data_IF_860620700995
#
_entry.id   IF_860620700995
#
_cell.length_a   1.000
_cell.length_b   1.000
_cell.length_c   1.000
_cell.angle_alpha   90.00
_cell.angle_beta   90.00
_cell.angle_gamma   90.00
#
_symmetry.space_group_name_H-M   'P 1'
#
loop_
_entity.id
_entity.type
_entity.pdbx_description
1 polymer ?
#
# COMPACT_ATOMS: atom_id res chain seq x y z
N UNK A 1 0.92 -19.42 11.20
CA UNK A 1 -0.04 -19.57 12.08
C UNK A 1 0.12 -20.45 12.88
N UNK A 2 0.09 -19.53 15.03
CA UNK A 2 0.19 -20.28 15.71
C UNK A 2 -0.85 -19.82 16.46
N UNK A 3 -1.90 -21.38 17.05
CA UNK A 3 -2.86 -21.04 17.99
C UNK A 3 -2.53 -20.30 18.83
N UNK A 4 -3.59 -18.88 18.90
CA UNK A 4 -3.99 -17.98 20.39
C UNK A 4 -3.18 -16.65 19.91
N UNK A 5 -2.57 -15.91 18.69
CA UNK A 5 -2.40 -15.01 19.59
C UNK A 5 -2.22 -14.02 17.77
N UNK A 6 -2.36 -15.07 16.92
CA UNK A 6 -2.67 -14.48 15.41
C UNK A 6 -4.28 -13.74 15.35
N UNK A 7 -3.94 -12.15 14.37
CA UNK A 7 -5.71 -11.66 14.23
C UNK A 7 -5.79 -11.84 12.74
N UNK A 8 -6.82 -11.76 12.46
CA UNK A 8 -7.70 -12.25 10.84
C UNK A 8 -8.52 -10.62 11.26
N UNK A 9 -8.36 -10.15 9.76
CA UNK A 9 -8.82 -8.62 9.43
C UNK A 9 -9.63 -8.74 8.48
N UNK A 10 -10.89 -8.37 8.15
CA UNK A 10 -11.43 -7.91 7.05
C UNK A 10 -11.59 -6.84 6.41
N UNK A 11 -11.14 -6.90 4.81
CA UNK A 11 -11.35 -5.39 4.40
C UNK A 11 -10.71 -3.65 5.40
N UNK A 12 -10.78 -3.08 4.94
CA UNK A 12 -9.97 -1.93 5.66
C UNK A 12 -9.90 -1.63 7.39
N UNK A 13 -10.03 -2.81 7.55
CA UNK A 13 -9.84 -2.98 9.34
C UNK A 13 -11.26 -3.01 9.97
N UNK A 14 -12.26 -3.29 8.95
CA UNK A 14 -13.80 -3.11 9.39
C UNK A 14 -14.38 -4.43 10.35
N UNK A 15 -13.87 -5.46 10.19
CA UNK A 15 -13.93 -6.65 11.53
C UNK A 15 -12.71 -7.28 12.15
N UNK A 16 -11.94 -7.15 13.70
CA UNK A 16 -11.19 -7.56 14.04
C UNK A 16 -11.49 -8.63 14.38
N UNK A 17 -11.48 -10.66 14.33
CA UNK A 17 -11.13 -11.83 15.00
C UNK A 17 -10.27 -12.31 15.08
N UNK A 18 -9.65 -13.13 16.63
CA UNK A 18 -8.74 -13.57 17.16
C UNK A 18 -8.76 -15.18 16.59
N UNK A 19 -7.36 -15.67 16.06
CA UNK A 19 -7.40 -16.99 15.95
C UNK A 19 -7.67 -18.24 16.97
N UNK A 20 -8.40 -18.52 16.87
CA UNK A 20 -9.21 -19.46 18.32
C UNK A 20 -8.14 -21.14 17.89
N UNK A 21 -8.23 -21.97 16.60
CA UNK A 21 -7.74 -22.88 16.44
C UNK A 21 -7.83 -22.63 14.77
N UNK A 22 -6.60 -23.40 14.79
CA UNK A 22 -6.48 -24.07 13.21
C UNK A 22 -6.14 -25.58 12.96
N UNK A 23 -6.81 -25.31 11.14
CA UNK A 23 -7.41 -26.96 11.16
C UNK A 23 -6.45 -26.53 9.75
N UNK A 24 -6.06 -28.20 8.81
CA UNK A 24 -5.47 -28.27 7.58
C UNK A 24 -6.25 -27.28 6.57
N UNK A 25 -7.64 -27.01 6.47
CA UNK A 25 -8.21 -26.38 5.19
C UNK A 25 -9.06 -25.21 5.93
N UNK A 26 -8.95 -25.06 7.06
CA UNK A 26 -9.98 -23.88 7.57
C UNK A 26 -9.30 -23.56 9.02
N UNK A 27 -9.66 -22.00 9.55
CA UNK A 27 -9.79 -21.77 11.05
C UNK A 27 -10.58 -21.76 11.68
N UNK A 28 -10.64 -21.33 13.16
CA UNK A 28 -12.13 -21.30 13.98
C UNK A 28 -11.61 -19.79 14.67
N UNK A 29 -12.43 -18.79 14.39
CA UNK A 29 -12.05 -17.17 14.96
C UNK A 29 -13.56 -16.99 15.42
N UNK A 30 -13.09 -15.94 16.35
CA UNK A 30 -14.15 -15.76 17.42
C UNK A 30 -14.02 -13.85 16.90
N UNK A 31 -15.35 -12.79 16.52
CA UNK A 31 -14.85 -11.16 16.45
C UNK A 31 -14.50 -11.01 17.74
N UNK A 32 -13.28 -10.05 17.93
CA UNK A 32 -13.06 -8.94 19.03
C UNK A 32 -13.57 -8.17 18.91
N UNK A 33 -15.46 -7.83 18.49
CA UNK A 33 -15.91 -6.76 18.55
C UNK A 33 -17.45 -6.92 18.00
N UNK A 34 -18.41 -6.35 17.65
CA UNK A 34 -19.43 -6.72 16.56
C UNK A 34 -19.16 -5.93 16.08
N UNK A 35 -19.41 -6.84 14.46
CA UNK A 35 -19.66 -6.04 12.96
C UNK A 35 -20.21 -7.17 11.92
N UNK A 36 -19.87 -6.84 10.91
CA UNK A 36 -20.91 -7.57 9.57
C UNK A 36 -19.55 -7.81 8.79
N UNK A 37 -19.13 -8.97 8.46
CA UNK A 37 -18.70 -9.38 7.08
C UNK A 37 -19.65 -9.17 5.51
N UNK A 38 -18.54 -8.60 4.61
CA UNK A 38 -18.87 -8.07 3.32
C UNK A 38 -19.11 -9.25 2.42
N UNK A 39 -19.65 -9.49 1.61
CA UNK A 39 -19.28 -10.50 0.30
C UNK A 39 -18.29 -9.62 -0.14
N UNK A 40 -16.94 -9.97 -0.71
CA UNK A 40 -15.90 -9.56 -1.95
C UNK A 40 -15.07 -8.71 -0.98
N UNK A 41 -15.10 -8.61 0.37
CA UNK A 41 -14.21 -7.66 0.76
C UNK A 41 -13.07 -9.08 1.18
N UNK A 42 -11.51 -8.55 0.89
CA UNK A 42 -10.39 -9.43 1.30
C UNK A 42 -10.59 -9.87 3.03
N UNK A 43 -9.22 -10.60 3.28
CA UNK A 43 -9.43 -10.79 4.45
C UNK A 43 -7.50 -11.00 4.51
N UNK A 44 -7.07 -10.10 5.48
CA UNK A 44 -5.54 -10.59 6.13
C UNK A 44 -5.45 -10.98 7.06
N UNK A 45 -4.14 -11.76 7.16
CA UNK A 45 -3.44 -11.82 8.59
C UNK A 45 -2.47 -10.87 8.75
N UNK A 46 -2.75 -10.74 10.41
CA UNK A 46 -1.80 -9.16 10.74
C UNK A 46 -0.52 -10.38 11.12
N UNK A 47 0.33 -10.33 10.45
CA UNK A 47 1.83 -10.95 10.94
C UNK A 47 2.84 -9.97 10.27
N UNK A 48 3.59 -9.62 10.95
CA UNK A 48 4.67 -9.27 10.92
C UNK A 48 5.81 -9.91 9.77
N UNK A 49 5.81 -10.74 9.71
CA UNK A 49 6.31 -11.85 8.51
C UNK A 49 5.57 -11.85 7.46
N UNK A 50 4.39 -11.48 7.31
CA UNK A 50 3.43 -11.80 6.17
C UNK A 50 4.24 -10.97 4.66
N UNK A 51 4.77 -12.38 3.84
CA UNK A 51 5.45 -12.55 2.50
C UNK A 51 3.88 -12.92 1.59
N UNK A 52 3.06 -11.80 0.97
CA UNK A 52 2.21 -12.60 0.03
C UNK A 52 2.99 -12.48 -1.04
N UNK A 53 3.12 -13.04 -2.40
CA UNK A 53 3.88 -13.75 -3.23
C UNK A 53 3.56 -12.19 -4.28
N UNK A 54 4.39 -11.06 -4.27
CA UNK A 54 4.26 -10.03 -5.34
C UNK A 54 3.84 -10.02 -6.96
N UNK A 55 4.71 -11.55 -7.34
CA UNK A 55 4.01 -11.55 -8.67
C UNK A 55 3.19 -12.84 -8.57
N UNK A 56 1.97 -13.54 -8.87
CA UNK A 56 1.25 -14.39 -9.09
C UNK A 56 1.06 -14.78 -10.54
N UNK A 57 0.88 -16.16 -11.00
CA UNK A 57 0.61 -16.06 -12.49
C UNK A 57 -0.31 -15.30 -13.04
N UNK A 58 -1.22 -15.05 -12.41
CA UNK A 58 -2.00 -14.46 -12.61
C UNK A 58 -1.47 -12.67 -13.51
N UNK A 59 -0.43 -11.98 -12.20
CA UNK A 59 -0.30 -10.82 -12.19
C UNK A 59 0.74 -10.99 -13.71
N UNK A 60 1.55 -11.68 -13.35
CA UNK A 60 2.49 -12.20 -14.99
C UNK A 60 2.09 -12.30 -16.01
N UNK A 61 1.02 -13.13 -16.46
CA UNK A 61 0.19 -12.82 -17.29
C UNK A 61 -0.62 -11.68 -17.78
N UNK A 62 -1.29 -10.83 -17.08
CA UNK A 62 -2.12 -9.22 -16.98
C UNK A 62 -0.27 -8.37 -16.97
N UNK A 63 0.61 -8.79 -16.56
CA UNK A 63 2.24 -7.71 -16.90
C UNK A 63 2.06 -7.97 -18.42
N UNK A 64 2.27 -8.94 -18.94
CA UNK A 64 2.56 -9.26 -20.42
C UNK A 64 1.67 -8.34 -20.93
N UNK A 65 0.92 -9.16 -20.79
CA UNK A 65 -0.46 -8.13 -21.75
C UNK A 65 -0.72 -6.74 -21.55
N UNK A 66 -0.34 -6.23 -20.43
CA UNK A 66 -0.37 -4.48 -20.36
C UNK A 66 0.89 -3.97 -21.07
N UNK A 67 2.05 -4.83 -20.99
CA UNK A 67 3.44 -4.68 -21.55
C UNK A 67 3.26 -4.48 -23.28
N UNK A 68 2.69 -5.67 -23.80
CA UNK A 68 2.07 -5.48 -24.90
C UNK A 68 1.11 -4.36 -25.59
N UNK A 69 0.68 -3.68 -24.47
CA UNK A 69 -0.15 -2.89 -25.47
C UNK A 69 0.73 -1.51 -25.65
N UNK A 70 1.33 -1.28 -24.75
CA UNK A 70 2.69 0.12 -24.73
C UNK A 70 1.64 1.28 -24.64
N UNK A 71 0.27 0.93 -23.54
CA UNK A 71 0.05 1.74 -23.40
C UNK A 71 0.30 2.95 -21.77
N UNK A 72 0.83 2.22 -21.20
CA UNK A 72 1.54 2.85 -19.54
C UNK A 72 2.85 3.19 -19.63
N UNK A 73 2.59 4.19 -18.95
CA UNK A 73 4.03 4.88 -18.32
C UNK A 73 4.72 4.10 -17.44
N UNK A 74 4.15 3.22 -16.64
CA UNK A 74 4.79 2.58 -15.38
C UNK A 74 3.93 1.41 -14.90
N UNK A 75 4.76 0.56 -13.65
CA UNK A 75 3.78 -0.29 -13.21
C UNK A 75 4.00 -0.41 -11.71
N UNK A 76 3.17 -0.14 -11.03
CA UNK A 76 2.98 -0.28 -9.13
C UNK A 76 2.84 -1.82 -9.03
N UNK A 77 3.80 -1.98 -8.40
CA UNK A 77 3.75 -3.33 -7.56
C UNK A 77 3.51 -3.88 -6.97
N UNK A 78 2.25 -4.76 -6.02
CA UNK A 78 1.75 -4.60 -4.62
C UNK A 78 2.98 -6.10 -3.91
N UNK A 79 2.66 -5.97 -2.52
CA UNK A 79 3.35 -6.45 -1.58
C UNK A 79 4.39 -6.86 -1.50
N UNK A 80 5.67 -5.97 -2.68
CA UNK A 80 7.22 -6.06 -2.35
C UNK A 80 7.67 -6.25 -1.37
N UNK A 81 8.48 -7.38 -0.68
CA UNK A 81 8.60 -7.64 0.54
C UNK A 81 10.43 -7.89 0.00
N UNK A 82 10.80 -8.00 -0.79
CA UNK A 82 11.89 -7.94 -0.90
C UNK A 82 13.02 -7.36 -2.45
N UNK A 83 14.51 -7.38 -3.11
CA UNK A 83 14.76 -6.73 -3.96
C UNK A 83 14.29 -7.80 -5.60
N UNK A 84 14.17 -9.11 -4.83
CA UNK A 84 14.22 -10.48 -6.17
C UNK A 84 12.59 -10.22 -6.22
N UNK A 85 11.64 -9.35 -5.94
CA UNK A 85 10.28 -9.22 -6.19
C UNK A 85 10.35 -8.37 -7.62
N UNK A 86 11.13 -7.53 -7.43
CA UNK A 86 11.21 -6.64 -8.58
C UNK A 86 12.00 -7.02 -9.48
N UNK A 87 12.93 -7.74 -9.31
CA UNK A 87 13.87 -8.27 -10.39
C UNK A 87 13.26 -9.60 -11.03
N UNK A 88 12.18 -9.87 -10.11
CA UNK A 88 11.29 -10.93 -11.18
C UNK A 88 10.41 -10.07 -11.98
N UNK A 89 9.88 -9.59 -11.63
CA UNK A 89 8.91 -8.07 -12.35
C UNK A 89 10.01 -7.85 -13.92
N UNK A 90 11.17 -7.45 -13.22
CA UNK A 90 12.15 -6.57 -14.33
C UNK A 90 12.57 -8.24 -15.66
N UNK A 91 12.12 -9.25 -15.20
CA UNK A 91 13.02 -10.34 -16.06
C UNK A 91 11.49 -10.42 -16.96
N UNK A 92 10.29 -10.61 -16.30
CA UNK A 92 8.82 -10.64 -17.22
C UNK A 92 9.17 -9.43 -18.18
N UNK A 93 9.15 -7.96 -17.69
CA UNK A 93 9.74 -7.68 -19.17
C UNK A 93 10.92 -7.04 -20.08
N UNK A 94 11.75 -8.03 -19.78
CA UNK A 94 12.82 -8.16 -20.40
C UNK A 94 12.63 -9.65 -21.42
N UNK A 95 11.80 -10.49 -21.48
CA UNK A 95 11.05 -11.75 -21.75
C UNK A 95 9.96 -10.76 -22.94
N UNK A 96 9.28 -9.72 -22.63
CA UNK A 96 8.25 -9.01 -23.22
C UNK A 96 9.12 -7.92 -24.55
N UNK A 97 10.38 -7.59 -23.95
CA UNK A 97 10.91 -6.71 -24.74
C UNK A 97 10.70 -5.50 -24.40
N UNK A 98 9.53 -4.74 -23.58
CA UNK A 98 9.60 -3.76 -23.19
C UNK A 98 9.61 -3.30 -21.08
N UNK A 99 10.04 -2.28 -21.37
CA UNK A 99 10.72 -2.07 -20.10
C UNK A 99 10.18 -0.13 -19.73
N UNK A 100 9.24 -0.84 -18.42
CA UNK A 100 8.47 0.59 -17.68
C UNK A 100 9.35 0.57 -16.32
N UNK A 101 8.94 2.39 -15.78
CA UNK A 101 9.23 2.29 -14.28
C UNK A 101 8.82 1.29 -13.44
N UNK A 102 9.01 0.71 -12.41
CA UNK A 102 8.31 0.08 -11.30
C UNK A 102 8.32 1.24 -10.35
N UNK A 103 7.00 1.35 -9.63
CA UNK A 103 6.52 1.79 -8.62
C UNK A 103 6.42 0.14 -7.22
N UNK A 104 7.21 0.42 -6.30
CA UNK A 104 7.37 -0.59 -5.51
C UNK A 104 6.57 -0.42 -4.26
N UNK A 105 5.10 -0.74 -4.03
CA UNK A 105 4.15 -0.76 -2.92
C UNK A 105 4.92 -1.03 -1.58
N UNK A 106 4.92 -0.20 -0.95
CA UNK A 106 5.31 -0.77 0.74
C UNK A 106 4.47 -1.25 1.60
N UNK A 107 4.19 -2.78 1.85
CA UNK A 107 2.60 -2.60 1.88
C UNK A 107 2.85 -4.04 3.52
N UNK A 108 3.67 -3.99 3.97
CA UNK A 108 4.03 -5.14 4.73
C UNK A 108 5.10 -4.59 6.24
N UNK A 109 5.36 -4.97 7.13
CA UNK A 109 6.81 -4.62 8.13
C UNK A 109 7.84 -5.21 7.03
N UNK A 110 7.16 -6.33 6.31
CA UNK A 110 8.66 -7.10 5.92
C UNK A 110 9.28 -6.06 4.84
N UNK A 111 8.51 -5.73 3.94
CA UNK A 111 8.93 -4.44 2.60
C UNK A 111 9.20 -2.99 3.49
N UNK A 112 8.95 -2.63 4.69
CA UNK A 112 9.89 -1.86 5.32
C UNK A 112 10.95 -2.41 5.81
N UNK A 113 11.29 -2.90 6.52
CA UNK A 113 12.33 -3.89 6.73
C UNK A 113 13.44 -3.48 5.94
N UNK A 114 12.95 -3.66 4.40
CA UNK A 114 13.74 -4.90 3.54
C UNK A 114 13.64 -2.90 2.16
N UNK A 115 13.00 -2.06 3.13
CA UNK A 115 12.46 -0.91 2.35
C UNK A 115 14.27 -0.42 1.33
N UNK A 116 15.18 -0.60 1.97
CA UNK A 116 16.55 0.12 1.32
C UNK A 116 16.89 -0.65 -0.18
N UNK A 117 16.83 -2.25 0.18
CA UNK A 117 17.40 -3.01 -0.99
C UNK A 117 16.48 -2.57 -2.02
N UNK A 118 14.97 -2.83 -2.11
CA UNK A 118 14.02 -2.19 -2.45
C UNK A 118 13.88 -1.53 -3.55
N UNK A 119 14.51 -0.13 -2.75
CA UNK A 119 14.37 1.18 -3.47
C UNK A 119 15.71 1.34 -4.28
N UNK A 120 16.77 0.47 -4.02
CA UNK A 120 17.77 0.28 -5.15
C UNK A 120 17.83 -0.25 -6.17
N UNK A 121 16.83 -1.03 -6.40
CA UNK A 121 16.39 -1.94 -7.53
C UNK A 121 15.06 -1.09 -8.21
N UNK A 122 14.03 -0.32 -7.71
CA UNK A 122 13.08 0.71 -8.06
C UNK A 122 13.20 1.37 -8.47
N UNK A 123 12.02 2.25 -9.36
CA UNK A 123 12.19 3.65 -9.52
C UNK A 123 11.28 4.66 -8.79
N UNK A 124 10.75 4.16 -8.39
CA UNK A 124 10.01 4.76 -7.05
C UNK A 124 9.39 3.73 -5.89
N UNK A 125 9.12 4.33 -4.85
CA UNK A 125 8.44 3.62 -3.59
C UNK A 125 7.15 4.25 -3.03
N UNK A 126 6.17 3.50 -3.12
CA UNK A 126 4.74 3.88 -2.50
C UNK A 126 4.53 3.30 -1.06
N UNK A 127 4.55 4.35 -0.34
CA UNK A 127 4.00 4.23 1.03
C UNK A 127 2.33 3.87 1.20
N UNK A 128 1.92 2.82 0.42
CA UNK A 128 0.63 1.90 0.72
C UNK A 128 -0.05 1.75 2.19
N UNK A 129 -0.43 3.06 2.95
CA UNK A 129 -0.97 3.04 4.09
C UNK A 129 -2.10 1.99 4.52
N UNK A 130 -3.04 2.27 3.55
CA UNK A 130 -3.96 0.82 3.92
C UNK A 130 -3.93 -0.35 4.09
N UNK A 131 -2.90 -0.88 3.38
CA UNK A 131 -2.44 -2.32 3.57
C UNK A 131 -1.42 -2.40 4.62
N UNK A 132 -0.55 -1.56 4.41
CA UNK A 132 0.29 -1.84 5.73
C UNK A 132 0.06 -1.33 7.39
N UNK A 133 -1.13 -0.28 7.39
CA UNK A 133 -1.76 -0.12 8.70
C UNK A 133 -2.62 -1.18 9.45
N UNK A 134 -2.70 -2.23 8.34
CA UNK A 134 -3.45 -4.01 8.77
C UNK A 134 -2.60 -5.09 8.63
N UNK A 135 -1.70 -5.26 7.95
CA UNK A 135 -0.66 -5.62 7.97
C UNK A 135 0.16 -5.58 8.78
N UNK A 136 0.23 -5.51 10.06
CA UNK A 136 1.11 -4.76 11.14
C UNK A 136 0.41 -4.34 12.21
N UNK A 137 0.87 -3.97 13.39
CA UNK A 137 0.32 -3.46 14.40
C UNK A 137 0.18 -1.94 14.28
N UNK A 138 -1.47 -1.21 13.80
CA UNK A 138 -1.61 0.20 13.43
C UNK A 138 -0.12 1.48 13.99
N UNK A 139 -0.24 0.61 15.14
CA UNK A 139 0.49 1.91 16.34
C UNK A 139 2.07 2.03 15.23
N UNK A 140 2.29 1.47 14.81
CA UNK A 140 3.70 1.57 14.16
C UNK A 140 3.94 2.13 13.00
N UNK A 141 2.69 2.48 12.27
CA UNK A 141 2.38 3.39 11.12
C UNK A 141 3.21 4.50 11.17
N UNK A 142 3.12 5.24 12.00
CA UNK A 142 4.03 6.31 11.91
C UNK A 142 5.31 6.05 11.66
N UNK A 143 6.17 5.39 12.43
CA UNK A 143 7.55 4.80 12.22
C UNK A 143 7.85 4.11 11.09
N UNK A 144 6.94 3.42 10.30
CA UNK A 144 7.34 2.98 9.39
C UNK A 144 7.34 3.63 7.89
N UNK A 145 6.18 4.81 8.53
CA UNK A 145 6.07 5.58 7.30
C UNK A 145 7.41 6.76 7.43
N UNK A 146 7.88 6.73 8.64
CA UNK A 146 9.05 7.67 8.85
C UNK A 146 10.57 7.37 8.42
N UNK A 147 10.47 5.95 8.20
CA UNK A 147 11.57 4.44 7.92
C UNK A 147 11.63 5.04 6.34
N UNK A 148 10.08 4.84 5.42
CA UNK A 148 9.59 5.13 4.20
C UNK A 148 11.25 6.31 3.70
N UNK A 149 10.61 7.08 4.17
CA UNK A 149 11.24 8.76 4.18
C UNK A 149 12.41 8.72 4.47
N UNK A 150 13.08 7.84 5.43
CA UNK A 150 14.27 8.29 5.67
C UNK A 150 15.47 7.33 4.65
N UNK A 151 14.90 6.20 3.94
CA UNK A 151 15.49 5.14 2.94
C UNK A 151 15.36 6.10 1.92
N UNK A 152 14.17 7.04 1.01
CA UNK A 152 14.13 7.25 0.31
C UNK A 152 15.40 8.19 -0.01
N UNK A 153 15.11 9.07 0.83
CA UNK A 153 16.30 10.37 1.18
C UNK A 153 17.55 9.75 1.14
N UNK A 154 17.79 8.77 1.69
CA UNK A 154 19.23 8.06 1.66
C UNK A 154 19.72 7.45 0.30
N UNK A 155 18.76 7.04 -0.71
CA UNK A 155 19.03 5.91 -1.49
C UNK A 155 18.63 7.11 -2.97
N UNK A 156 17.95 8.18 -2.52
CA UNK A 156 17.72 9.21 -3.55
C UNK A 156 16.61 8.84 -4.66
N UNK A 157 15.83 7.41 -3.95
CA UNK A 157 14.61 7.02 -5.00
C UNK A 157 13.43 7.53 -4.58
N UNK A 158 12.89 8.33 -5.51
CA UNK A 158 11.19 9.30 -4.96
C UNK A 158 10.16 8.09 -4.47
N UNK A 159 9.53 8.67 -3.67
CA UNK A 159 8.19 7.66 -2.51
C UNK A 159 7.12 8.83 -2.47
N UNK A 160 6.11 8.41 -2.77
CA UNK A 160 4.56 8.29 -2.93
C UNK A 160 3.89 8.14 -1.69
N UNK A 161 2.76 9.20 -0.94
CA UNK A 161 2.22 8.69 0.00
C UNK A 161 0.92 8.04 -0.76
N UNK A 162 0.51 7.23 -0.02
CA UNK A 162 -0.85 6.42 -0.92
C UNK A 162 -1.92 6.26 0.07
N UNK A 163 -3.30 6.07 -0.39
CA UNK A 163 -4.50 6.08 0.53
C UNK A 163 -5.04 6.37 1.51
N UNK A 164 -6.24 7.20 1.83
CA UNK A 164 -6.94 7.96 2.76
C UNK A 164 -5.76 9.06 3.07
N UNK A 165 -6.12 10.08 1.55
CA UNK A 165 -4.94 11.21 1.28
C UNK A 165 -6.99 12.24 2.08
N UNK A 166 -7.85 11.64 1.72
CA UNK A 166 -8.89 13.01 1.28
C UNK A 166 -10.31 12.11 1.46
N UNK A 167 -10.25 11.09 2.38
CA UNK A 167 -11.07 10.03 2.77
C UNK A 167 -12.46 11.08 3.37
N UNK A 168 -12.04 12.05 4.18
CA UNK A 168 -12.62 13.04 4.98
C UNK A 168 -13.54 13.63 4.05
N UNK A 169 -13.88 13.60 2.66
CA UNK A 169 -14.25 14.93 1.61
C UNK A 169 -15.50 13.69 1.43
N UNK A 170 -15.84 12.22 1.60
CA UNK A 170 -16.83 11.86 1.49
C UNK A 170 -18.22 12.22 2.53
N UNK A 171 -17.61 12.84 3.59
CA UNK A 171 -18.75 13.15 4.83
C UNK A 171 -18.93 14.49 4.78
N UNK A 172 -17.54 15.16 4.81
CA UNK A 172 -17.47 16.79 5.09
C UNK A 172 -17.37 17.58 4.07
N UNK A 173 -17.37 18.76 3.95
CA UNK A 173 -17.48 20.16 2.80
C UNK A 173 -15.84 19.85 2.55
N UNK A 174 -15.15 19.95 3.76
CA UNK A 174 -13.77 19.82 3.60
C UNK A 174 -12.56 18.85 4.25
N UNK A 175 -11.52 18.77 3.84
CA UNK A 175 -10.92 17.64 4.28
C UNK A 175 -10.51 18.25 5.39
N UNK A 176 -10.78 16.66 6.31
CA UNK A 176 -10.51 16.73 8.12
C UNK A 176 -8.66 17.74 8.26
N UNK A 177 -8.89 18.14 9.41
CA UNK A 177 -7.95 18.63 9.89
C UNK A 177 -6.68 17.64 10.03
N UNK A 178 -6.94 16.43 10.57
CA UNK A 178 -5.99 15.41 10.46
C UNK A 178 -5.10 15.33 9.04
N UNK A 179 -5.71 14.91 8.12
CA UNK A 179 -5.77 14.89 6.37
C UNK A 179 -4.66 16.02 6.43
N UNK A 180 -5.29 17.11 6.24
CA UNK A 180 -4.68 18.38 5.95
C UNK A 180 -2.89 18.35 6.67
N UNK A 181 -2.88 18.60 7.90
CA UNK A 181 -1.91 17.75 8.34
C UNK A 181 -0.60 16.90 8.05
N UNK A 182 -1.58 15.95 8.13
CA UNK A 182 -0.64 14.29 7.39
C UNK A 182 0.21 14.96 6.21
N UNK A 183 -0.94 15.26 4.93
CA UNK A 183 -0.50 15.14 4.08
C UNK A 183 0.60 16.85 3.81
N UNK A 184 0.51 17.92 4.81
CA UNK A 184 1.75 18.51 4.47
C UNK A 184 2.56 18.07 5.02
N UNK A 185 2.52 17.36 6.27
CA UNK A 185 4.15 16.78 6.91
C UNK A 185 4.49 15.69 6.10
N UNK A 186 3.97 14.99 5.26
CA UNK A 186 4.62 14.58 4.61
C UNK A 186 5.43 14.82 3.19
N UNK A 187 4.93 15.66 2.43
CA UNK A 187 5.34 16.82 1.22
C UNK A 187 6.11 17.07 1.92
N UNK A 188 6.40 18.07 3.23
CA UNK A 188 7.38 18.78 3.84
C UNK A 188 8.56 17.81 4.00
N UNK A 189 8.53 16.25 4.22
CA UNK A 189 9.55 15.70 4.99
C UNK A 189 9.77 14.88 3.42
N UNK A 190 9.83 15.24 1.89
CA UNK A 190 10.60 15.18 1.15
C UNK A 190 9.68 13.72 -0.10
N UNK A 191 8.15 13.80 0.46
CA UNK A 191 7.54 12.91 -0.89
C UNK A 191 7.69 13.83 -2.09
N UNK A 192 7.71 12.84 -3.09
CA UNK A 192 7.60 12.96 -4.37
C UNK A 192 6.41 13.43 -4.96
N UNK A 193 5.08 13.08 -3.99
CA UNK A 193 4.20 13.13 -4.67
C UNK A 193 2.75 12.01 -3.74
N UNK A 194 1.32 12.23 -4.02
CA UNK A 194 0.50 11.41 -3.07
C UNK A 194 0.04 11.14 -4.57
N UNK A 195 -0.89 9.98 -3.90
CA UNK A 195 -1.97 9.41 -4.68
C UNK A 195 -3.36 8.52 -3.84
N UNK A 196 -4.97 9.77 -4.21
CA UNK A 196 -5.75 10.03 -4.04
C UNK A 196 -6.39 8.12 -4.92
N UNK A 197 -7.14 7.36 -4.04
CA UNK A 197 -7.43 6.06 -4.63
C UNK A 197 -8.80 6.27 -4.61
N UNK A 198 -9.44 5.76 -3.52
CA UNK A 198 -10.87 5.57 -3.44
C UNK A 198 -11.77 7.42 -3.83
N UNK A 199 -11.35 8.36 -2.90
CA UNK A 199 -11.71 9.63 -3.10
C UNK A 199 -11.70 10.08 -4.69
N UNK A 200 -11.28 9.15 -5.94
CA UNK A 200 -11.42 10.11 -7.08
C UNK A 200 -12.03 8.58 -7.86
N UNK A 201 -11.95 7.77 -7.30
CA UNK A 201 -12.39 6.51 -8.02
C UNK A 201 -14.12 6.04 -7.80
N UNK A 202 -14.30 6.38 -6.65
CA UNK A 202 -15.61 5.79 -5.88
C UNK A 202 -16.28 7.23 -5.63
N UNK A 203 -15.42 7.51 -5.21
CA UNK A 203 -15.60 9.06 -3.86
C UNK A 203 -16.27 9.89 -4.62
N UNK A 204 -17.81 11.00 -3.83
CA UNK A 204 -18.40 11.48 -4.56
C UNK A 204 -17.95 13.17 -4.92
N UNK A 205 -16.51 13.64 -4.23
CA UNK A 205 -15.85 14.53 -4.26
C UNK A 205 -14.42 14.67 -5.44
N UNK A 206 -14.58 13.72 -6.54
CA UNK A 206 -13.36 13.76 -7.19
C UNK A 206 -12.17 14.86 -7.80
N UNK A 207 -12.80 15.89 -7.82
CA UNK A 207 -11.96 17.07 -8.31
C UNK A 207 -11.73 17.68 -7.23
N UNK A 208 -12.27 18.08 -6.29
CA UNK A 208 -12.30 18.59 -4.71
C UNK A 208 -11.37 17.67 -3.93
N UNK A 209 -10.81 16.30 -4.29
CA UNK A 209 -10.03 15.12 -3.64
C UNK A 209 -8.43 16.04 -4.48
N UNK A 210 -8.21 15.88 -5.65
CA UNK A 210 -7.12 16.49 -6.56
C UNK A 210 -6.70 17.74 -6.51
N UNK A 211 -7.91 19.14 -6.27
CA UNK A 211 -7.50 20.15 -5.81
C UNK A 211 -6.98 20.32 -4.28
N UNK A 212 -7.40 19.63 -3.53
CA UNK A 212 -7.09 19.69 -1.88
C UNK A 212 -5.20 19.13 -2.03
N UNK A 213 -5.37 17.94 -2.52
CA UNK A 213 -3.83 17.49 -2.78
C UNK A 213 -2.95 18.74 -3.67
N UNK A 214 -3.39 19.09 -4.85
CA UNK A 214 -2.71 20.16 -5.58
C UNK A 214 -2.60 21.13 -4.48
N UNK A 215 -3.25 21.91 -4.10
CA UNK A 215 -3.44 23.11 -3.11
C UNK A 215 -2.09 22.61 -1.69
N UNK A 216 -2.31 21.64 -1.37
CA UNK A 216 -0.97 21.33 -0.40
C UNK A 216 0.47 20.78 -0.61
N UNK A 217 0.61 20.24 -2.44
CA UNK A 217 1.63 20.22 -2.95
C UNK A 217 2.05 21.45 -3.64
N UNK A 218 1.32 22.52 -3.85
CA UNK A 218 1.77 24.27 -4.37
C UNK A 218 2.39 24.43 -3.17
N UNK A 219 1.80 24.37 -2.22
CA UNK A 219 2.26 25.45 -0.82
C UNK A 219 3.42 24.70 0.16
N UNK A 220 3.55 23.60 -0.07
CA UNK A 220 4.31 22.79 0.73
C UNK A 220 5.63 21.79 -0.14
N UNK A 221 5.46 21.76 -0.87
CA UNK A 221 6.46 21.39 -2.12
C UNK A 221 7.34 22.07 -2.78
#
# INVERSE_FOLDING_TARGET
MSTGDDTVIEGDGALLMKVLETYDDHIVVTPLHDGVLHPGRGVVVQDEHLKPSALTQKDTSDLRALLATQLFDAVAVSFVADQHDIERVRAVMKEVGTSLPIVAKIETALGVQNASEIAHVSDALMAARGDLAITMPWIELPASMDSISHVSRETQTPWIVATQIAEGLERFVFPTRAEICDLAHWIQTGAAGAMVSYETAFGPKPVESVEFMRSIMKRYG
#
